data_IF_486755308994
#
_entry.id   IF_486755308994
#
_cell.length_a   1.000
_cell.length_b   1.000
_cell.length_c   1.000
_cell.angle_alpha   90.00
_cell.angle_beta   90.00
_cell.angle_gamma   90.00
#
_symmetry.space_group_name_H-M   'P 1'
#
loop_
_entity.id
_entity.type
_entity.pdbx_description
1 polymer ?
#
# COMPACT_ATOMS: atom_id res chain seq x y z
N UNK A 1 -8.85 19.47 10.35
CA UNK A 1 -7.53 19.68 9.59
C UNK A 1 -7.64 17.68 9.19
N UNK A 2 -6.54 17.93 7.78
CA UNK A 2 -6.57 16.50 7.39
C UNK A 2 -5.61 15.74 8.07
N UNK A 3 -5.30 14.41 8.22
CA UNK A 3 -4.92 13.62 9.11
C UNK A 3 -3.38 14.29 8.29
N UNK A 4 -2.39 14.62 9.48
CA UNK A 4 -1.34 14.66 8.67
C UNK A 4 -0.86 13.44 8.45
N UNK A 5 -0.27 13.85 6.98
CA UNK A 5 0.50 12.25 5.77
C UNK A 5 1.66 11.47 6.81
N UNK A 6 1.91 12.71 7.72
CA UNK A 6 3.26 11.57 8.41
C UNK A 6 2.75 10.99 9.57
N UNK A 7 1.86 11.39 9.90
CA UNK A 7 0.94 10.52 11.04
C UNK A 7 0.57 9.33 10.37
N UNK A 8 0.02 9.31 8.92
CA UNK A 8 -0.67 8.60 8.79
C UNK A 8 0.46 6.86 7.85
N UNK A 9 1.51 7.54 7.90
CA UNK A 9 3.12 7.16 7.28
C UNK A 9 3.76 6.27 8.58
N UNK A 10 3.30 6.76 9.59
CA UNK A 10 3.80 6.62 10.57
C UNK A 10 2.70 5.23 11.25
N UNK A 11 1.76 5.36 11.30
CA UNK A 11 0.64 4.47 11.87
C UNK A 11 1.07 2.85 10.88
N UNK A 12 0.92 3.54 9.59
CA UNK A 12 1.42 2.06 8.33
C UNK A 12 2.89 1.32 8.40
N UNK A 13 3.56 2.44 9.13
CA UNK A 13 5.06 1.59 8.90
C UNK A 13 4.62 0.92 10.44
N UNK A 14 4.17 1.35 11.48
CA UNK A 14 4.18 0.54 12.90
C UNK A 14 3.57 -0.50 12.56
N UNK A 15 2.30 -0.46 12.09
CA UNK A 15 1.35 -1.61 11.88
C UNK A 15 2.13 -2.54 10.58
N UNK A 16 2.49 -2.13 9.72
CA UNK A 16 3.32 -3.53 8.94
C UNK A 16 4.85 -4.26 9.65
N UNK A 17 5.08 -3.24 10.68
CA UNK A 17 6.49 -3.97 11.56
C UNK A 17 5.71 -5.25 12.52
N UNK A 18 4.88 -4.64 13.17
CA UNK A 18 4.14 -5.50 14.02
C UNK A 18 3.21 -6.52 13.14
N UNK A 19 3.08 -6.60 12.34
CA UNK A 19 2.27 -7.90 11.67
C UNK A 19 3.83 -8.97 11.15
N UNK A 20 4.87 -8.17 11.07
CA UNK A 20 6.09 -8.78 10.85
C UNK A 20 6.74 -9.64 12.19
N UNK A 21 5.94 -8.93 13.74
CA UNK A 21 6.36 -9.57 14.42
C UNK A 21 7.66 -8.96 15.07
N UNK A 22 8.53 -7.99 14.16
CA UNK A 22 9.26 -6.93 14.32
C UNK A 22 9.56 -6.24 15.31
N UNK A 23 10.67 -5.84 16.06
CA UNK A 23 10.79 -4.62 16.96
C UNK A 23 11.17 -3.68 16.15
N UNK A 24 11.34 -2.64 16.74
CA UNK A 24 11.80 -1.65 16.03
C UNK A 24 13.83 -1.16 15.75
N UNK A 25 14.60 -2.30 16.58
CA UNK A 25 15.66 -3.11 16.44
C UNK A 25 15.60 -3.29 15.58
N UNK A 26 14.85 -4.82 15.53
CA UNK A 26 15.28 -5.93 14.40
C UNK A 26 15.12 -5.16 13.07
N UNK A 27 13.84 -4.36 13.09
CA UNK A 27 14.12 -3.76 11.79
C UNK A 27 14.73 -3.28 10.93
N UNK A 28 15.28 -2.08 11.88
CA UNK A 28 16.65 -1.49 11.99
C UNK A 28 18.15 -2.37 11.88
N UNK A 29 18.15 -3.65 12.18
CA UNK A 29 18.88 -4.62 11.61
C UNK A 29 19.19 -5.32 10.17
N UNK A 30 17.40 -5.38 9.71
CA UNK A 30 17.39 -5.83 8.63
C UNK A 30 17.53 -4.57 7.84
N UNK A 31 17.34 -3.66 8.05
CA UNK A 31 17.03 -2.49 6.92
C UNK A 31 18.09 -1.88 6.45
N UNK A 32 18.80 -1.50 7.56
CA UNK A 32 20.17 -1.08 8.17
C UNK A 32 19.70 0.63 7.91
N UNK A 33 18.18 0.81 8.09
CA UNK A 33 17.58 2.41 9.00
C UNK A 33 17.53 2.16 10.21
N UNK A 34 18.31 3.27 10.79
CA UNK A 34 18.86 3.36 12.55
C UNK A 34 17.09 3.25 13.17
N UNK A 35 17.33 3.28 14.36
CA UNK A 35 16.26 2.89 15.21
C UNK A 35 15.89 3.68 15.36
N UNK A 36 16.68 5.31 15.72
CA UNK A 36 16.18 6.24 15.91
C UNK A 36 14.91 7.18 14.85
N UNK A 37 15.65 6.79 13.69
CA UNK A 37 14.94 7.09 11.89
C UNK A 37 13.53 6.39 12.30
N UNK A 38 13.33 5.21 12.86
CA UNK A 38 11.94 4.56 12.57
C UNK A 38 11.29 5.30 13.72
N UNK A 39 12.23 5.02 14.83
CA UNK A 39 11.17 5.76 16.04
C UNK A 39 10.50 6.78 15.76
N UNK A 40 11.21 7.96 15.11
CA UNK A 40 11.08 8.99 14.61
C UNK A 40 9.58 9.14 13.71
N UNK A 41 10.17 8.32 12.70
CA UNK A 41 9.07 7.99 11.57
C UNK A 41 7.82 7.36 12.37
N UNK A 42 7.99 6.22 13.05
CA UNK A 42 6.36 6.15 13.71
C UNK A 42 5.99 7.27 14.40
N UNK A 43 6.11 8.23 14.75
CA UNK A 43 5.63 9.25 15.68
C UNK A 43 6.00 10.28 14.95
N UNK A 44 5.60 10.42 13.54
CA UNK A 44 5.33 11.29 12.69
C UNK A 44 6.26 12.55 13.05
N UNK A 45 7.54 11.89 13.67
CA UNK A 45 8.23 13.48 13.77
C UNK A 45 9.15 13.49 12.57
N UNK A 46 9.57 12.21 11.43
CA UNK A 46 10.70 12.66 10.20
C UNK A 46 9.68 12.07 9.24
N UNK A 47 9.91 13.13 7.78
CA UNK A 47 9.42 12.89 7.03
C UNK A 47 11.00 12.09 6.09
N UNK A 48 10.90 10.67 5.97
CA UNK A 48 11.64 9.92 5.22
C UNK A 48 12.29 10.06 4.00
N UNK A 49 12.81 10.25 3.30
CA UNK A 49 13.31 10.06 1.94
C UNK A 49 12.51 8.77 1.17
N UNK A 50 12.80 8.39 0.08
CA UNK A 50 12.27 7.91 -0.58
C UNK A 50 12.97 6.63 -0.42
N UNK A 51 14.74 6.71 -0.30
CA UNK A 51 15.33 5.50 -0.32
C UNK A 51 15.82 4.84 1.34
N UNK A 52 15.33 5.75 2.22
CA UNK A 52 15.11 4.65 3.44
C UNK A 52 13.07 4.69 3.36
N UNK A 53 12.39 4.90 2.65
CA UNK A 53 10.80 4.39 2.78
C UNK A 53 11.51 3.01 2.06
N UNK A 54 12.48 2.93 0.82
CA UNK A 54 12.49 1.73 0.01
C UNK A 54 13.07 0.86 0.94
N UNK A 55 14.12 1.05 1.75
CA UNK A 55 15.07 0.57 2.34
C UNK A 55 13.83 -0.74 3.61
N UNK A 56 13.21 0.46 4.10
CA UNK A 56 11.74 -0.30 5.08
C UNK A 56 11.21 -1.39 4.50
N UNK A 57 10.56 -0.72 3.29
CA UNK A 57 9.19 -1.84 2.36
C UNK A 57 10.29 -2.59 2.21
N UNK A 58 11.72 -3.18 1.77
CA UNK A 58 12.35 -4.05 1.24
C UNK A 58 11.74 -5.59 2.13
N UNK A 59 11.91 -4.59 3.50
CA UNK A 59 11.90 -5.71 5.12
C UNK A 59 10.65 -6.23 4.88
N UNK A 60 9.69 -5.05 4.91
CA UNK A 60 8.28 -5.16 5.51
C UNK A 60 7.38 -4.67 4.93
N UNK A 61 6.36 -5.60 4.45
CA UNK A 61 5.23 -4.83 3.89
C UNK A 61 4.73 -3.83 3.88
N UNK A 62 5.01 -2.46 3.09
CA UNK A 62 4.62 -1.29 3.54
C UNK A 62 3.06 -0.90 1.88
N UNK A 63 2.04 -0.71 2.21
CA UNK A 63 1.58 -0.98 0.98
C UNK A 63 1.23 1.05 0.89
N UNK A 64 1.95 1.57 -0.10
CA UNK A 64 1.92 2.63 -0.56
C UNK A 64 0.44 3.39 -0.79
N UNK A 65 -0.13 2.47 -1.19
CA UNK A 65 -1.80 2.47 -1.96
C UNK A 65 -2.35 3.14 -1.04
N UNK A 66 -2.61 2.41 0.40
CA UNK A 66 -3.58 2.66 1.35
C UNK A 66 -2.81 3.77 1.32
N UNK A 67 -1.99 4.37 1.75
CA UNK A 67 -1.26 5.91 1.92
C UNK A 67 -1.90 7.23 1.28
N UNK A 68 -2.17 6.36 -0.38
CA UNK A 68 -2.31 7.48 -1.26
C UNK A 68 -3.62 7.70 -1.30
N UNK A 69 -4.61 6.56 -0.98
CA UNK A 69 -5.90 6.16 -1.64
C UNK A 69 -7.06 5.59 -0.57
N UNK A 70 -6.70 6.43 0.49
CA UNK A 70 -7.08 6.21 1.85
C UNK A 70 -8.76 6.10 2.15
N UNK A 71 -9.38 6.75 0.87
CA UNK A 71 -10.77 6.24 0.73
C UNK A 71 -11.57 4.91 0.56
N UNK A 72 -10.24 4.29 -0.37
CA UNK A 72 -10.14 2.77 -0.60
C UNK A 72 -10.62 1.97 0.65
N UNK A 73 -11.74 1.13 0.59
CA UNK A 73 -11.87 0.65 1.61
C UNK A 73 -11.41 -0.77 1.37
N UNK A 74 -10.49 -1.73 2.29
CA UNK A 74 -9.96 -2.65 2.61
C UNK A 74 -10.57 -3.87 1.93
N UNK A 75 -11.03 -4.29 0.71
CA UNK A 75 -11.52 -5.62 0.35
C UNK A 75 -10.52 -7.02 0.18
N UNK A 76 -10.23 -7.43 0.94
CA UNK A 76 -9.31 -8.08 1.31
C UNK A 76 -9.59 -9.90 0.13
N UNK A 77 -11.10 -9.97 0.58
CA UNK A 77 -11.46 -11.18 -0.56
C UNK A 77 -11.05 -10.91 -2.08
N UNK A 78 -11.83 -9.36 -2.48
CA UNK A 78 -11.57 -9.32 -3.43
C UNK A 78 -10.18 -9.12 -4.29
N UNK A 79 -9.25 -8.28 -3.34
CA UNK A 79 -8.43 -8.21 -3.91
C UNK A 79 -7.24 -9.48 -4.02
N UNK A 80 -7.55 -10.40 -3.29
CA UNK A 80 -6.83 -11.71 -3.22
C UNK A 80 -7.65 -12.19 -4.51
N UNK A 81 -8.95 -12.42 -4.73
CA UNK A 81 -9.16 -13.07 -5.82
C UNK A 81 -8.47 -12.37 -7.36
N UNK A 82 -8.73 -11.03 -7.61
CA UNK A 82 -7.51 -10.33 -8.78
C UNK A 82 -6.82 -10.91 -8.72
N UNK A 83 -6.14 -11.03 -7.91
CA UNK A 83 -4.84 -11.75 -7.67
C UNK A 83 -4.82 -12.86 -8.33
N UNK A 84 -5.28 -13.91 -8.02
CA UNK A 84 -5.37 -15.32 -8.24
C UNK A 84 -5.36 -15.05 -9.79
N UNK A 85 -7.12 -14.62 -10.12
CA UNK A 85 -7.20 -14.76 -11.73
C UNK A 85 -6.01 -14.58 -12.37
N UNK A 86 -5.63 -13.21 -12.21
CA UNK A 86 -4.22 -12.66 -12.90
C UNK A 86 -3.06 -13.87 -12.62
N UNK A 87 -2.60 -14.80 -11.60
CA UNK A 87 -1.63 -15.59 -11.14
C UNK A 87 -2.43 -16.74 -12.13
N UNK A 88 -3.67 -17.08 -12.37
CA UNK A 88 -4.19 -17.97 -13.01
C UNK A 88 -3.79 -17.80 -14.94
N UNK A 89 -3.71 -16.19 -15.10
CA UNK A 89 -4.41 -16.65 -16.62
C UNK A 89 -3.07 -16.42 -17.18
N UNK A 90 -2.93 -17.18 -18.31
CA UNK A 90 -1.74 -17.53 -19.26
C UNK A 90 -0.76 -16.34 -19.03
N UNK A 91 0.64 -16.57 -18.96
CA UNK A 91 1.42 -15.44 -19.01
C UNK A 91 1.47 -14.78 -20.11
N UNK A 92 0.79 -15.33 -21.18
CA UNK A 92 1.22 -14.66 -22.80
C UNK A 92 0.06 -13.66 -22.70
N UNK A 93 -0.99 -14.11 -22.07
CA UNK A 93 -2.36 -13.10 -22.34
C UNK A 93 -2.36 -12.25 -20.98
N UNK A 94 -1.79 -12.10 -20.36
CA UNK A 94 -1.70 -10.80 -19.04
C UNK A 94 -1.81 -9.74 -19.21
N UNK A 95 -1.03 -9.24 -20.63
CA UNK A 95 -1.24 -8.03 -20.59
C UNK A 95 -2.57 -8.06 -21.20
N UNK A 96 -3.32 -8.83 -22.22
CA UNK A 96 -4.85 -8.66 -22.85
C UNK A 96 -5.47 -8.77 -21.69
N UNK A 97 -5.45 -9.40 -20.41
CA UNK A 97 -6.20 -9.31 -19.36
C UNK A 97 -5.64 -8.02 -18.58
N UNK A 98 -4.82 -7.46 -18.52
CA UNK A 98 -5.13 -5.70 -17.41
C UNK A 98 -5.70 -4.90 -18.16
N UNK A 99 -5.47 -5.01 -19.80
CA UNK A 99 -6.07 -3.99 -20.58
C UNK A 99 -7.29 -3.71 -21.14
N UNK A 100 -8.34 -5.10 -20.83
CA UNK A 100 -9.54 -5.72 -20.81
C UNK A 100 -10.33 -5.05 -19.25
N UNK A 101 -9.16 -5.10 -18.77
CA UNK A 101 -9.28 -5.09 -17.08
C UNK A 101 -9.73 -3.00 -16.85
N UNK A 102 -8.53 -2.63 -17.57
CA UNK A 102 -8.70 -1.11 -17.18
C UNK A 102 -9.74 -0.95 -18.17
N UNK A 103 -9.69 -0.49 -19.36
CA UNK A 103 -11.19 -0.68 -19.67
C UNK A 103 -12.36 -0.79 -19.56
N UNK A 104 -12.54 -1.98 -18.54
CA UNK A 104 -14.14 -2.37 -18.10
C UNK A 104 -14.02 -1.22 -16.43
N UNK A 105 -13.43 -0.98 -16.19
CA UNK A 105 -12.89 -0.34 -15.09
C UNK A 105 -13.46 1.34 -15.15
N UNK A 106 -12.54 1.64 -16.28
CA UNK A 106 -13.64 2.90 -16.98
C UNK A 106 -14.88 3.34 -17.14
N UNK A 107 -15.65 2.11 -17.97
CA UNK A 107 -17.00 2.21 -17.89
C UNK A 107 -17.67 2.12 -16.70
N UNK A 108 -17.16 0.87 -15.54
CA UNK A 108 -17.90 1.10 -14.43
C UNK A 108 -17.92 2.60 -13.97
N UNK A 109 -17.10 3.17 -13.87
CA UNK A 109 -16.96 4.53 -13.14
C UNK A 109 -18.00 5.74 -13.61
N UNK A 110 -17.70 5.37 -14.97
CA UNK A 110 -18.67 5.82 -15.75
C UNK A 110 -20.50 5.92 -15.34
N UNK A 111 -20.47 4.63 -15.21
CA UNK A 111 -22.02 4.11 -14.84
C UNK A 111 -22.10 4.32 -13.40
N UNK A 112 -21.10 4.39 -12.67
CA UNK A 112 -21.09 4.78 -11.24
C UNK A 112 -21.66 6.46 -10.71
N UNK A 113 -21.27 7.01 -11.86
CA UNK A 113 -21.43 8.86 -11.69
C UNK A 113 -22.76 8.75 -12.32
N UNK A 114 -23.16 7.85 -13.40
CA UNK A 114 -24.60 8.15 -13.72
C UNK A 114 -25.09 7.73 -12.84
N UNK A 115 -25.34 6.92 -12.12
CA UNK A 115 -26.25 6.40 -10.73
C UNK A 115 -26.58 8.02 -10.17
N UNK A 116 -25.85 8.53 -9.75
CA UNK A 116 -25.16 8.91 -8.73
C UNK A 116 -25.85 10.21 -8.69
N UNK A 117 -26.37 10.37 -10.34
CA UNK A 117 -26.83 11.97 -10.47
C UNK A 117 -28.48 11.76 -10.63
N UNK A 118 -28.85 11.09 -10.02
CA UNK A 118 -30.10 10.89 -10.32
C UNK A 118 -30.66 11.48 -8.86
#
# INVERSE_FOLDING_TARGET
MPIDDLTALGDALRAARKEKSLTQEQLADESHVSTKQIADIEKARRNPSYLILKALAKVIHLSLDSLMYPDLSPDEAGQNEMKLLYMNCPPEMRETLLRHTREFTEELKELSKKLETK
#
